data_IF_640690569591
#
_entry.id   IF_640690569591
#
_cell.length_a   1.000
_cell.length_b   1.000
_cell.length_c   1.000
_cell.angle_alpha   90.00
_cell.angle_beta   90.00
_cell.angle_gamma   90.00
#
_symmetry.space_group_name_H-M   'P 1'
#
loop_
_entity.id
_entity.type
_entity.pdbx_description
1 polymer ?
#
# COMPACT_ATOMS: atom_id res chain seq x y z
N UNK A 1 6.32 10.99 -2.24
CA UNK A 1 7.12 10.28 -3.21
C UNK A 1 6.45 8.94 -3.15
N UNK A 2 6.08 8.49 -3.87
CA UNK A 2 5.97 7.22 -3.57
C UNK A 2 6.57 5.75 -3.08
N UNK A 3 7.09 5.17 -2.16
CA UNK A 3 7.60 4.15 -2.09
C UNK A 3 7.58 3.15 -3.56
N UNK A 4 8.86 3.33 -3.92
CA UNK A 4 9.11 2.81 -4.86
C UNK A 4 9.27 1.06 -5.20
N UNK A 5 9.49 0.81 -3.79
CA UNK A 5 10.38 -1.03 -3.50
C UNK A 5 9.90 -1.37 -2.02
N UNK A 6 9.01 -2.82 -2.36
CA UNK A 6 9.01 -3.28 -1.20
C UNK A 6 10.52 -4.77 -1.67
N UNK A 7 11.20 -4.78 -0.82
CA UNK A 7 11.99 -6.33 -1.43
C UNK A 7 11.21 -7.45 -0.33
N UNK A 8 11.58 -8.73 -0.57
CA UNK A 8 10.85 -9.93 -0.57
C UNK A 8 11.42 -9.82 1.37
N UNK A 9 11.97 -9.75 1.75
CA UNK A 9 12.63 -9.63 3.38
C UNK A 9 11.39 -9.25 4.14
N UNK A 10 11.23 -7.37 3.56
CA UNK A 10 10.70 -6.41 4.60
C UNK A 10 9.22 -7.15 4.35
N UNK A 11 8.53 -7.85 2.87
CA UNK A 11 7.35 -8.18 3.12
C UNK A 11 7.27 -9.34 4.05
N UNK A 12 8.14 -10.37 4.19
CA UNK A 12 8.42 -11.92 4.62
C UNK A 12 8.23 -11.24 6.44
N UNK A 13 9.24 -10.47 6.77
CA UNK A 13 8.86 -10.25 8.42
C UNK A 13 7.84 -9.62 8.84
N UNK A 14 7.03 -8.30 7.78
CA UNK A 14 5.74 -7.85 8.45
C UNK A 14 4.93 -8.85 8.63
N UNK A 15 4.79 -9.99 7.73
CA UNK A 15 3.50 -10.94 7.65
C UNK A 15 3.84 -12.25 8.07
N UNK A 16 5.11 -12.83 8.25
CA UNK A 16 5.98 -13.83 9.14
C UNK A 16 4.52 -14.40 10.45
N UNK A 17 4.17 -13.34 11.12
CA UNK A 17 3.89 -13.92 12.39
C UNK A 17 2.40 -13.79 12.02
N UNK A 18 1.71 -13.06 10.89
CA UNK A 18 0.34 -12.67 10.93
C UNK A 18 0.03 -14.23 10.27
N UNK A 19 1.05 -14.74 9.10
CA UNK A 19 0.21 -15.73 7.70
C UNK A 19 1.32 -16.94 8.16
N UNK A 20 2.23 -16.90 9.29
CA UNK A 20 2.78 -18.00 9.70
C UNK A 20 4.02 -18.57 8.39
N UNK A 21 4.41 -17.93 8.01
CA UNK A 21 5.39 -17.56 6.67
C UNK A 21 5.97 -18.69 6.89
N UNK A 22 6.37 -19.77 6.28
CA UNK A 22 8.70 -20.27 6.17
C UNK A 22 8.75 -20.12 5.16
N UNK A 23 9.96 -19.91 5.14
CA UNK A 23 11.03 -19.51 3.99
C UNK A 23 11.34 -20.73 3.27
N UNK A 24 11.03 -21.17 2.38
CA UNK A 24 11.12 -22.09 1.41
C UNK A 24 12.08 -22.89 0.73
N UNK A 25 12.53 -21.39 -0.54
CA UNK A 25 13.65 -21.78 -1.35
C UNK A 25 14.40 -19.84 -1.71
N UNK A 26 15.42 -19.57 -2.17
CA UNK A 26 15.72 -18.60 -2.49
C UNK A 26 15.97 -17.58 -1.45
N UNK A 27 16.52 -18.26 -0.25
CA UNK A 27 16.91 -17.38 0.96
C UNK A 27 18.06 -16.69 0.56
N UNK A 28 19.01 -17.05 -0.43
CA UNK A 28 19.95 -15.77 -1.03
C UNK A 28 19.58 -14.72 -1.94
N UNK A 29 18.17 -14.55 -2.19
CA UNK A 29 17.48 -13.49 -2.96
C UNK A 29 16.50 -12.35 -2.13
N UNK A 30 17.05 -12.36 -0.65
CA UNK A 30 16.60 -11.23 0.25
C UNK A 30 16.35 -9.92 -0.28
N UNK A 31 16.70 -9.25 -1.12
CA UNK A 31 16.67 -8.01 -1.64
C UNK A 31 15.90 -8.35 -2.84
N UNK A 32 15.72 -9.16 -3.43
CA UNK A 32 14.87 -9.22 -4.57
C UNK A 32 13.73 -8.41 -4.55
N UNK A 33 13.39 -7.46 -5.39
CA UNK A 33 11.95 -6.72 -5.31
C UNK A 33 11.02 -6.41 -6.16
N UNK A 34 10.12 -5.79 -5.93
CA UNK A 34 9.07 -5.51 -6.96
C UNK A 34 9.48 -5.11 -8.32
N UNK A 35 9.44 -5.44 -9.34
CA UNK A 35 9.87 -4.78 -10.81
C UNK A 35 8.66 -3.27 -10.52
N UNK A 36 9.99 -2.18 -10.96
CA UNK A 36 9.11 -0.81 -10.34
C UNK A 36 8.54 -0.70 -11.37
N UNK A 37 8.34 -1.10 -13.07
CA UNK A 37 7.20 -0.96 -13.85
C UNK A 37 6.15 -1.25 -13.57
N UNK A 38 5.79 -2.50 -13.00
CA UNK A 38 4.54 -3.32 -12.89
C UNK A 38 4.06 -2.18 -11.18
N UNK A 39 5.19 -1.91 -10.40
CA UNK A 39 4.47 -1.56 -9.26
C UNK A 39 3.61 0.34 -10.08
N UNK A 40 4.54 0.56 -10.82
CA UNK A 40 4.16 2.16 -11.12
C UNK A 40 2.50 1.56 -12.21
N UNK A 41 2.36 0.74 -13.20
CA UNK A 41 1.35 0.42 -14.09
C UNK A 41 0.23 -0.49 -13.14
N UNK A 42 0.51 -0.93 -11.88
CA UNK A 42 -0.69 -1.11 -11.11
C UNK A 42 -1.76 0.08 -10.54
N UNK A 43 -2.75 -0.46 -10.93
CA UNK A 43 -3.95 0.69 -10.48
C UNK A 43 -4.30 0.18 -9.60
N UNK A 44 -4.31 -0.84 -8.84
CA UNK A 44 -4.72 -1.38 -7.47
C UNK A 44 -3.93 -2.72 -7.07
N UNK A 45 -3.80 -3.00 -6.05
CA UNK A 45 -3.71 -3.37 -5.08
C UNK A 45 -3.60 -5.09 -5.64
N UNK A 46 -4.65 -5.30 -5.99
CA UNK A 46 -4.84 -6.48 -6.64
C UNK A 46 -4.01 -6.36 -8.00
N UNK A 47 -3.64 -6.02 -8.80
CA UNK A 47 -2.58 -6.11 -9.91
C UNK A 47 -1.40 -6.74 -9.45
N UNK A 48 -0.83 -6.32 -7.86
CA UNK A 48 -0.04 -6.79 -7.33
C UNK A 48 0.54 -8.04 -6.46
N UNK A 49 -0.71 -8.93 -6.28
CA UNK A 49 -0.91 -10.09 -5.82
C UNK A 49 -1.91 -10.42 -6.33
N UNK A 50 -2.03 -11.59 -7.15
CA UNK A 50 -2.85 -12.84 -7.42
C UNK A 50 -2.81 -14.62 -7.31
N UNK A 51 -3.04 -15.29 -7.64
CA UNK A 51 -3.02 -16.91 -8.36
C UNK A 51 -2.07 -16.81 -9.47
N UNK A 52 -1.36 -17.84 -9.80
CA UNK A 52 -0.62 -18.18 -10.87
C UNK A 52 -1.04 -17.59 -12.02
N UNK A 53 -0.17 -16.82 -12.38
CA UNK A 53 -0.87 -15.85 -14.02
C UNK A 53 0.68 -15.49 -14.75
N UNK A 54 0.68 -16.44 -15.92
CA UNK A 54 1.51 -16.30 -16.96
C UNK A 54 1.94 -14.74 -17.79
N UNK A 55 0.42 -13.77 -17.58
CA UNK A 55 0.17 -12.45 -18.08
C UNK A 55 0.53 -11.61 -17.39
N UNK A 56 0.37 -11.93 -16.25
CA UNK A 56 1.01 -11.08 -15.37
C UNK A 56 2.15 -11.31 -14.15
N UNK A 57 3.40 -11.50 -14.72
CA UNK A 57 4.21 -12.36 -14.24
C UNK A 57 4.91 -11.78 -13.17
N UNK A 58 5.07 -9.83 -12.82
CA UNK A 58 5.47 -9.54 -12.08
C UNK A 58 4.91 -9.06 -10.96
N UNK A 59 3.69 -9.77 -10.47
CA UNK A 59 2.92 -9.97 -9.14
C UNK A 59 3.94 -11.01 -8.35
N UNK A 60 3.23 -10.65 -7.00
CA UNK A 60 3.20 -11.96 -6.14
C UNK A 60 2.37 -13.29 -6.59
N UNK A 61 2.84 -14.35 -6.82
CA UNK A 61 2.15 -15.25 -7.41
C UNK A 61 1.57 -16.08 -6.23
N UNK A 62 0.73 -16.40 -6.10
CA UNK A 62 -0.14 -16.76 -5.00
C UNK A 62 -0.48 -18.95 -5.91
N UNK A 63 0.34 -19.87 -4.91
CA UNK A 63 0.29 -21.55 -5.46
C UNK A 63 -0.91 -21.89 -4.35
N UNK A 64 -2.45 -22.32 -4.85
CA UNK A 64 -3.06 -23.02 -4.52
C UNK A 64 -3.24 -24.59 -4.64
N UNK A 65 -3.77 -25.29 -4.06
CA UNK A 65 -4.12 -26.64 -4.84
C UNK A 65 -4.12 -26.71 -6.18
N UNK A 66 -5.19 -25.83 -6.88
CA UNK A 66 -5.44 -25.46 -8.57
C UNK A 66 -4.26 -25.68 -9.04
N UNK A 67 -3.62 -24.78 -8.58
CA UNK A 67 -2.15 -24.07 -9.62
C UNK A 67 -1.06 -25.56 -8.92
N UNK A 68 -0.92 -25.95 -8.27
CA UNK A 68 -0.39 -26.75 -7.85
C UNK A 68 0.09 -28.28 -8.78
N UNK A 69 -1.69 -28.29 -8.47
CA UNK A 69 -2.47 -29.45 -9.42
C UNK A 69 -1.94 -29.27 -10.85
N UNK A 70 -2.33 -28.33 -11.23
CA UNK A 70 -1.94 -27.73 -13.01
C UNK A 70 -0.18 -27.69 -12.87
N UNK A 71 0.58 -27.73 -12.61
CA UNK A 71 2.48 -27.97 -12.21
C UNK A 71 2.46 -29.33 -12.22
N UNK A 72 1.45 -30.03 -11.99
CA UNK A 72 2.56 -31.63 -10.85
C UNK A 72 1.33 -32.76 -12.36
N UNK A 73 -0.23 -32.45 -12.55
CA UNK A 73 -0.68 -33.57 -13.35
C UNK A 73 -0.74 -33.21 -14.95
N UNK A 74 0.70 -33.41 -15.47
CA UNK A 74 0.71 -33.71 -17.03
C UNK A 74 1.91 -34.59 -17.20
N UNK A 75 2.38 -34.54 -18.09
CA UNK A 75 3.71 -35.46 -18.45
C UNK A 75 5.05 -34.71 -17.80
N UNK A 76 6.29 -35.66 -17.48
CA UNK A 76 6.89 -34.75 -16.98
C UNK A 76 7.97 -33.61 -17.67
N UNK A 77 7.92 -33.96 -19.26
CA UNK A 77 8.33 -32.67 -20.12
C UNK A 77 7.32 -31.75 -19.84
N UNK A 78 6.28 -31.62 -19.59
CA UNK A 78 4.97 -30.89 -19.86
C UNK A 78 5.09 -29.80 -18.10
N UNK A 79 5.28 -30.76 -17.15
CA UNK A 79 5.38 -29.92 -15.98
C UNK A 79 6.62 -29.29 -15.95
N UNK A 80 8.04 -30.29 -16.03
CA UNK A 80 9.16 -29.42 -16.47
C UNK A 80 9.30 -27.68 -17.02
N UNK A 81 8.22 -28.06 -18.74
CA UNK A 81 7.94 -26.58 -19.40
C UNK A 81 7.28 -25.63 -18.64
N UNK A 82 6.13 -25.94 -17.71
CA UNK A 82 5.52 -25.03 -16.94
C UNK A 82 6.04 -24.78 -15.79
N UNK A 83 6.90 -25.22 -14.99
CA UNK A 83 7.75 -24.99 -14.12
C UNK A 83 8.98 -24.00 -14.51
N UNK A 84 9.57 -24.20 -16.22
CA UNK A 84 10.69 -23.27 -16.85
C UNK A 84 9.96 -21.71 -16.90
N UNK A 85 8.72 -21.81 -17.08
CA UNK A 85 8.21 -20.95 -17.57
C UNK A 85 7.71 -19.72 -16.42
N UNK A 86 7.94 -20.33 -15.22
CA UNK A 86 7.23 -19.65 -14.11
C UNK A 86 9.10 -18.26 -13.66
N UNK A 87 9.32 -19.55 -14.15
CA UNK A 87 10.74 -18.86 -13.47
C UNK A 87 11.37 -18.27 -14.04
N UNK A 88 11.50 -18.24 -15.66
CA UNK A 88 11.63 -17.17 -16.79
C UNK A 88 11.39 -16.07 -16.66
N UNK A 89 9.82 -16.12 -16.19
CA UNK A 89 8.89 -14.89 -16.39
C UNK A 89 9.56 -13.57 -14.85
N UNK A 90 10.28 -14.39 -13.87
CA UNK A 90 11.18 -13.48 -13.33
C UNK A 90 10.56 -13.02 -12.01
N UNK A 91 9.01 -13.60 -11.64
CA UNK A 91 7.69 -13.16 -10.36
C UNK A 91 8.96 -12.75 -8.81
N UNK A 92 8.51 -11.61 -8.61
CA UNK A 92 9.16 -10.90 -7.32
C UNK A 92 9.00 -12.33 -6.03
N UNK A 93 7.88 -12.88 -5.55
CA UNK A 93 7.97 -14.05 -4.85
C UNK A 93 6.98 -14.64 -5.35
N UNK A 94 6.99 -15.95 -5.03
CA UNK A 94 6.20 -17.06 -4.76
C UNK A 94 5.44 -17.46 -3.51
N UNK A 95 4.00 -17.63 -3.10
CA UNK A 95 4.32 -18.06 -2.07
C UNK A 95 2.91 -19.67 -2.28
N UNK A 96 3.42 -20.74 -1.76
CA UNK A 96 2.37 -21.37 -1.63
C UNK A 96 1.52 -21.53 -0.35
N UNK A 97 -0.39 -21.77 -0.63
CA UNK A 97 -0.79 -21.38 0.50
C UNK A 97 -1.39 -22.51 0.96
N UNK A 98 -2.67 -22.91 1.76
CA UNK A 98 -3.18 -24.32 1.50
C UNK A 98 -2.70 -25.27 2.57
N UNK A 99 -1.46 -24.91 2.70
CA UNK A 99 -0.67 -26.37 3.53
C UNK A 99 -0.14 -26.69 2.35
N UNK A 100 0.00 -26.60 1.15
CA UNK A 100 0.53 -27.09 -0.29
C UNK A 100 1.70 -27.24 -0.02
N UNK A 101 2.46 -28.63 -0.83
CA UNK A 101 3.90 -28.93 -0.90
C UNK A 101 4.31 -28.75 -2.30
N UNK A 102 5.32 -27.99 -2.04
CA UNK A 102 5.89 -27.55 -3.38
C UNK A 102 6.23 -28.74 -4.35
N UNK A 103 6.33 -28.97 -5.57
CA UNK A 103 6.93 -29.29 -6.36
C UNK A 103 8.25 -29.48 -6.15
N UNK A 104 9.44 -30.68 -6.05
CA UNK A 104 11.07 -30.51 -5.97
C UNK A 104 11.60 -29.50 -6.94
N UNK A 105 11.14 -30.10 -8.54
CA UNK A 105 11.73 -29.37 -9.45
C UNK A 105 11.09 -27.79 -9.54
N UNK A 106 10.02 -27.60 -9.24
CA UNK A 106 9.82 -26.06 -8.55
C UNK A 106 10.58 -25.33 -7.61
N UNK A 107 10.94 -26.29 -6.21
CA UNK A 107 11.85 -25.48 -5.51
C UNK A 107 13.58 -25.53 -5.80
N UNK A 108 13.74 -26.61 -6.50
CA UNK A 108 14.86 -26.05 -7.34
C UNK A 108 15.44 -25.20 -7.99
N UNK A 109 14.28 -24.69 -9.07
CA UNK A 109 14.66 -24.04 -9.82
C UNK A 109 14.30 -22.55 -9.07
N UNK A 110 13.70 -22.29 -8.28
CA UNK A 110 13.35 -21.01 -7.26
C UNK A 110 14.57 -20.60 -6.73
N UNK A 111 15.45 -22.23 -5.99
CA UNK A 111 16.63 -22.16 -5.16
C UNK A 111 17.64 -21.41 -6.43
N UNK A 112 17.73 -22.17 -7.63
CA UNK A 112 18.88 -21.61 -8.44
C UNK A 112 18.74 -20.23 -9.25
N UNK A 113 17.61 -20.44 -9.64
CA UNK A 113 17.29 -18.69 -10.12
C UNK A 113 16.88 -17.40 -8.76
N UNK A 114 17.44 -17.85 -8.15
CA UNK A 114 16.93 -16.47 -6.96
C UNK A 114 15.62 -16.08 -6.73
N UNK A 115 14.75 -16.95 -6.78
CA UNK A 115 13.58 -16.51 -6.11
C UNK A 115 12.88 -16.75 -5.35
N UNK A 116 12.40 -16.03 -4.41
CA UNK A 116 11.84 -15.68 -2.76
C UNK A 116 10.56 -17.08 -2.94
N UNK A 117 10.44 -17.66 -2.16
CA UNK A 117 9.10 -18.87 -2.10
C UNK A 117 8.98 -18.67 -0.24
N UNK A 118 7.87 -18.41 -0.59
CA UNK A 118 7.26 -18.71 1.09
C UNK A 118 5.97 -19.89 0.92
N UNK A 119 5.85 -20.30 2.34
CA UNK A 119 4.64 -21.26 2.43
C UNK A 119 4.27 -21.31 3.35
N UNK A 120 3.07 -21.49 3.51
CA UNK A 120 1.55 -21.26 4.56
C UNK A 120 0.62 -22.42 4.81
N UNK A 121 0.37 -22.72 5.57
CA UNK A 121 -1.03 -23.45 6.00
C UNK A 121 -2.52 -22.39 5.92
N UNK A 122 -2.61 -21.15 6.06
CA UNK A 122 -3.06 -20.20 5.74
C UNK A 122 -3.81 -20.52 4.38
N UNK A 123 -5.70 -19.93 4.02
CA UNK A 123 -6.04 -20.10 2.73
C UNK A 123 -5.20 -19.28 1.43
N UNK A 124 -5.61 -19.86 0.53
CA UNK A 124 -4.87 -18.90 -0.99
C UNK A 124 -5.42 -17.48 -0.84
N UNK A 125 -6.78 -17.44 -0.67
CA UNK A 125 -7.70 -16.23 -0.62
C UNK A 125 -7.32 -14.85 0.44
N UNK A 126 -7.08 -15.81 1.72
CA UNK A 126 -6.41 -15.28 2.77
C UNK A 126 -5.53 -14.72 2.47
N UNK A 127 -4.52 -15.22 1.72
CA UNK A 127 -3.09 -14.20 1.79
C UNK A 127 -3.18 -13.26 1.26
N UNK A 128 -4.32 -13.25 -0.12
CA UNK A 128 -4.26 -12.58 -1.16
C UNK A 128 -5.10 -11.09 -0.76
N UNK A 129 -6.10 -11.63 0.01
CA UNK A 129 -6.68 -10.46 1.04
C UNK A 129 -5.15 -9.42 1.51
N UNK A 130 -4.75 -9.95 2.83
CA UNK A 130 -3.95 -9.44 3.44
C UNK A 130 -2.71 -8.80 2.56
N UNK A 131 -2.20 -9.15 1.72
CA UNK A 131 -0.91 -8.77 0.55
C UNK A 131 -1.83 -7.36 -0.24
N UNK A 132 -2.89 -8.05 -0.80
CA UNK A 132 -3.69 -6.60 -1.06
C UNK A 132 -3.80 -5.83 -0.54
N UNK A 133 -4.53 -5.83 0.49
CA UNK A 133 -4.35 -4.69 1.69
C UNK A 133 -2.79 -3.85 1.92
N UNK A 134 -2.31 -4.90 2.28
CA UNK A 134 -0.97 -4.20 2.61
C UNK A 134 -0.07 -3.45 1.10
N UNK A 135 -0.43 -4.38 -0.24
CA UNK A 135 0.16 -3.47 -1.25
C UNK A 135 -0.23 -2.58 -1.40
N UNK A 136 -1.52 -2.22 -1.31
CA UNK A 136 -2.35 -1.14 -1.54
C UNK A 136 -2.12 0.08 -0.96
N UNK A 137 -2.01 -0.13 0.77
CA UNK A 137 -1.74 0.88 1.16
C UNK A 137 -0.25 1.43 0.91
N UNK A 138 0.98 0.34 1.24
CA UNK A 138 2.55 0.51 0.76
C UNK A 138 2.51 1.61 -0.39
N UNK A 139 2.25 0.90 -2.13
CA UNK A 139 2.46 1.62 -2.93
C UNK A 139 1.70 2.78 -3.37
N UNK A 140 0.62 3.19 -2.62
CA UNK A 140 -0.75 4.21 -2.63
C UNK A 140 0.13 5.38 -2.83
N UNK A 141 -0.81 5.93 -4.37
CA UNK A 141 -0.53 7.20 -4.29
C UNK A 141 -0.71 8.79 -3.19
N UNK A 142 0.96 8.91 -3.51
CA UNK A 142 0.78 10.15 -2.30
C UNK A 142 0.95 11.35 -3.10
N UNK A 143 0.67 12.87 -2.83
CA UNK A 143 0.66 14.04 -3.52
C UNK A 143 0.64 14.76 -2.09
N UNK A 144 1.00 15.88 -2.52
CA UNK A 144 1.07 16.96 -1.17
C UNK A 144 0.27 18.09 -1.84
N UNK A 145 -0.53 18.70 -1.17
CA UNK A 145 -1.72 20.05 -1.76
C UNK A 145 -1.64 21.00 -1.14
N UNK A 146 -1.29 22.41 -1.67
CA UNK A 146 -1.64 23.51 -0.94
C UNK A 146 -2.85 24.27 -0.62
N UNK A 147 -3.14 24.32 0.58
CA UNK A 147 -4.86 24.71 1.22
C UNK A 147 -4.97 24.64 2.56
N UNK A 148 -6.24 24.70 3.27
CA UNK A 148 -6.47 24.54 5.02
C UNK A 148 -7.65 23.04 4.29
N UNK A 149 -7.20 22.37 4.95
CA UNK A 149 -7.82 20.73 5.41
C UNK A 149 -8.73 20.63 6.62
N UNK A 150 -10.12 20.73 6.65
CA UNK A 150 -10.60 20.67 7.86
C UNK A 150 -11.92 19.77 7.87
N UNK A 151 -12.09 19.57 9.23
CA UNK A 151 -13.33 18.62 9.60
C UNK A 151 -14.85 19.58 9.42
N UNK A 152 -15.64 19.73 8.70
CA UNK A 152 -16.65 20.97 8.58
C UNK A 152 -18.18 19.56 8.99
N UNK A 153 -18.82 19.96 9.63
CA UNK A 153 -19.54 19.06 10.05
C UNK A 153 -19.96 17.55 9.88
N UNK A 154 -18.10 16.90 10.17
CA UNK A 154 -18.00 15.19 9.70
C UNK A 154 -17.54 14.74 8.64
N UNK A 155 -17.63 16.02 7.49
CA UNK A 155 -16.73 15.93 5.80
C UNK A 155 -15.74 16.45 6.34
N UNK A 156 -14.72 15.86 5.55
CA UNK A 156 -12.95 16.18 5.29
C UNK A 156 -13.08 17.21 3.59
N UNK A 157 -13.17 18.63 4.26
CA UNK A 157 -13.48 19.83 3.53
C UNK A 157 -11.69 20.47 2.99
N UNK A 158 -11.00 20.23 1.43
CA UNK A 158 -10.16 21.09 1.54
C UNK A 158 -10.28 22.20 0.63
N UNK A 159 -9.76 23.50 1.40
CA UNK A 159 -10.49 24.73 0.78
C UNK A 159 -8.75 25.16 0.06
N UNK A 160 -8.80 25.22 -0.86
CA UNK A 160 -8.20 25.82 -2.10
C UNK A 160 -8.17 27.25 -2.73
N UNK A 161 -7.40 27.50 -3.27
CA UNK A 161 -7.22 29.46 -3.75
C UNK A 161 -5.77 29.75 -3.52
N UNK A 162 -5.43 30.91 -4.50
CA UNK A 162 -4.52 31.90 -4.59
C UNK A 162 -3.64 32.12 -3.11
N UNK A 163 -2.56 32.11 -2.89
CA UNK A 163 -2.31 32.68 -1.82
C UNK A 163 -2.59 34.36 -1.06
N UNK A 164 -2.92 34.44 0.11
CA UNK A 164 -3.22 35.62 0.33
C UNK A 164 -5.21 35.74 0.20
N UNK A 165 -5.64 34.97 0.31
CA UNK A 165 -7.32 35.27 -0.15
C UNK A 165 -7.83 34.77 0.97
N UNK A 166 -7.03 34.65 2.12
CA UNK A 166 -8.24 34.62 3.38
C UNK A 166 -8.74 33.07 3.94
N UNK A 167 -7.85 32.41 3.21
CA UNK A 167 -7.99 30.69 3.54
C UNK A 167 -7.62 30.29 4.95
N UNK A 168 -6.45 30.72 5.73
CA UNK A 168 -6.61 30.42 7.28
C UNK A 168 -7.50 31.22 8.03
N UNK A 169 -7.63 32.35 7.85
CA UNK A 169 -8.37 32.95 8.14
C UNK A 169 -10.00 32.66 8.12
N UNK A 170 -10.52 31.81 7.27
CA UNK A 170 -11.66 31.48 6.82
C UNK A 170 -11.07 30.34 7.63
N UNK A 171 -10.06 29.51 7.66
CA UNK A 171 -10.19 28.07 8.58
C UNK A 171 -10.33 28.77 10.45
N UNK A 172 -9.54 29.88 10.64
CA UNK A 172 -9.57 30.16 12.28
C UNK A 172 -11.11 30.08 12.52
N UNK A 173 -11.92 31.02 11.62
CA UNK A 173 -13.58 31.27 11.74
C UNK A 173 -14.25 30.06 12.09
N UNK A 174 -14.54 28.85 11.24
CA UNK A 174 -14.91 27.87 10.85
C UNK A 174 -14.36 27.17 12.44
N UNK A 175 -12.92 26.82 13.39
CA UNK A 175 -12.78 26.93 14.18
C UNK A 175 -13.74 27.05 15.32
N UNK A 176 -13.48 27.98 15.06
CA UNK A 176 -14.41 29.70 16.51
C UNK A 176 -15.60 28.62 16.17
N UNK A 177 -15.99 28.56 15.46
CA UNK A 177 -17.73 27.97 15.31
C UNK A 177 -18.10 26.13 15.44
N UNK A 178 -17.31 25.45 15.59
CA UNK A 178 -16.75 24.42 16.63
C UNK A 178 -16.23 23.37 15.24
N UNK A 179 -15.62 24.12 14.34
CA UNK A 179 -15.15 22.87 13.21
C UNK A 179 -13.44 22.21 13.86
N UNK A 180 -13.23 21.30 12.84
CA UNK A 180 -11.56 20.87 13.59
C UNK A 180 -10.91 21.07 12.12
N UNK A 181 -9.73 21.86 12.43
CA UNK A 181 -8.70 21.60 11.62
C UNK A 181 -7.81 20.58 11.71
N UNK A 182 -7.51 20.00 10.65
CA UNK A 182 -7.23 18.73 9.94
C UNK A 182 -5.87 19.53 9.41
N UNK A 183 -5.83 19.97 8.56
CA UNK A 183 -4.08 20.85 8.20
C UNK A 183 -4.08 22.21 7.87
N UNK A 184 -3.23 22.55 7.73
CA UNK A 184 -3.06 24.17 7.39
C UNK A 184 -1.63 24.09 6.43
N UNK A 185 -1.24 25.38 5.75
CA UNK A 185 -0.52 25.35 4.08
C UNK A 185 -0.50 24.18 3.24
N UNK A 186 0.15 22.82 3.83
CA UNK A 186 0.46 21.92 3.04
C UNK A 186 -0.39 20.63 3.67
N UNK A 187 -1.43 19.86 3.21
CA UNK A 187 -1.92 18.60 3.35
C UNK A 187 -1.52 17.57 2.57
N UNK A 188 -0.63 16.30 3.16
CA UNK A 188 -0.74 15.47 2.83
C UNK A 188 -1.78 14.35 2.25
N UNK A 189 -1.93 14.60 0.98
CA UNK A 189 -3.50 13.18 0.60
C UNK A 189 -2.59 11.79 0.01
N UNK A 190 -3.55 10.82 0.66
CA UNK A 190 -3.41 9.15 0.20
C UNK A 190 -4.07 8.66 -0.37
N UNK A 191 -3.97 7.85 -1.54
CA UNK A 191 -5.11 7.35 -1.84
C UNK A 191 -4.84 6.08 -1.50
N UNK A 192 -6.16 5.79 -0.81
CA UNK A 192 -5.91 4.38 0.39
C UNK A 192 -6.89 3.36 0.07
N UNK A 193 -7.47 3.42 -0.90
CA UNK A 193 -8.16 2.73 -2.05
C UNK A 193 -8.56 3.34 -3.26
N UNK A 194 -9.57 2.96 -3.74
CA UNK A 194 -9.94 2.89 -5.25
C UNK A 194 -10.48 4.27 -5.52
N UNK A 195 -10.84 4.21 -4.46
CA UNK A 195 -13.05 5.53 -4.23
C UNK A 195 -12.15 6.38 -2.78
N UNK A 196 -11.34 6.54 -2.65
CA UNK A 196 -11.50 6.74 -1.09
C UNK A 196 -9.53 7.85 -1.25
N UNK A 197 -10.03 9.13 -0.83
CA UNK A 197 -8.47 9.61 -0.50
C UNK A 197 -8.72 10.32 1.28
N UNK A 198 -7.51 9.72 1.53
CA UNK A 198 -7.01 10.04 3.02
C UNK A 198 -6.17 11.27 3.04
N UNK A 199 -6.54 12.52 3.91
CA UNK A 199 -6.06 13.38 4.21
C UNK A 199 -5.25 13.95 5.09
N UNK A 200 -3.74 14.38 5.39
CA UNK A 200 -3.36 14.61 6.79
C UNK A 200 -2.71 15.39 6.78
N UNK A 201 -2.02 16.23 7.80
CA UNK A 201 -1.11 17.07 7.99
C UNK A 201 0.53 16.77 8.23
N UNK A 202 1.43 17.20 7.88
CA UNK A 202 3.07 17.28 7.67
C UNK A 202 3.55 17.28 9.48
N UNK A 203 4.07 16.52 9.70
CA UNK A 203 4.43 16.02 11.37
C UNK A 203 4.61 17.53 11.46
N UNK A 204 5.50 18.37 11.11
CA UNK A 204 6.25 19.60 11.51
C UNK A 204 4.70 20.63 11.63
N UNK A 205 3.78 20.67 10.84
CA UNK A 205 2.78 21.46 10.52
C UNK A 205 1.72 20.90 11.40
N UNK A 206 2.38 20.45 12.42
CA UNK A 206 0.68 19.75 13.07
C UNK A 206 -0.01 20.51 14.33
N UNK A 207 -1.03 20.70 14.24
CA UNK A 207 -2.22 21.62 15.15
C UNK A 207 -1.65 23.26 14.73
N UNK A 208 -0.57 23.21 13.87
CA UNK A 208 -0.55 25.08 13.89
C UNK A 208 -1.42 25.50 12.37
N UNK A 209 -1.58 27.19 12.66
CA UNK A 209 -2.09 27.49 11.61
C UNK A 209 -1.94 29.09 11.72
N UNK A 210 -1.52 29.16 10.48
CA UNK A 210 -0.34 30.62 10.20
C UNK A 210 -1.89 31.31 9.99
N UNK A 211 -1.93 32.64 10.35
CA UNK A 211 -2.52 33.99 10.21
C UNK A 211 -2.17 34.98 10.06
N UNK A 212 -2.47 36.03 9.03
CA UNK A 212 -1.59 36.94 8.93
C UNK A 212 -2.03 37.84 9.74
N UNK A 213 -0.95 38.69 10.25
CA UNK A 213 -1.36 39.82 11.30
C UNK A 213 -1.20 39.35 12.63
N UNK A 214 -1.52 37.82 12.82
CA UNK A 214 -1.70 37.10 14.16
C UNK A 214 -0.28 36.39 14.29
N UNK A 215 -0.24 35.76 13.03
CA UNK A 215 1.36 34.98 13.19
C UNK A 215 0.51 33.90 13.09
N UNK A 216 1.69 32.71 14.08
CA UNK A 216 1.49 31.17 14.15
C UNK A 216 0.20 30.89 15.43
N UNK A 217 -0.35 30.43 15.08
CA UNK A 217 -1.27 29.34 16.32
C UNK A 217 -1.29 28.13 16.28
N UNK A 218 -1.00 27.70 17.65
CA UNK A 218 -1.20 26.04 18.19
C UNK A 218 -3.00 26.29 18.15
N UNK A 219 -3.41 25.56 17.61
CA UNK A 219 -5.03 25.56 17.42
C UNK A 219 -5.27 24.37 18.52
N UNK A 220 -4.56 23.56 18.94
CA UNK A 220 -5.12 22.22 19.61
C UNK A 220 -4.44 22.56 21.51
N UNK A 221 -3.62 23.87 21.71
CA UNK A 221 -3.31 24.51 22.56
C UNK A 221 -4.53 25.87 23.06
N UNK A 222 -5.26 26.14 21.98
CA UNK A 222 -6.25 27.54 22.22
C UNK A 222 -7.78 26.96 22.48
N UNK A 223 -7.74 25.97 21.37
CA UNK A 223 -9.27 25.62 21.28
C UNK A 223 -9.71 23.92 21.67
N UNK A 224 -8.38 23.17 22.51
CA UNK A 224 -8.48 21.97 22.99
C UNK A 224 -8.53 20.76 22.20
N UNK A 225 -8.30 19.06 22.29
CA UNK A 225 -7.82 18.50 21.72
C UNK A 225 -9.06 18.10 20.92
N UNK A 226 -10.78 18.62 20.82
CA UNK A 226 -11.58 18.76 19.80
C UNK A 226 -11.31 19.21 18.96
N UNK A 227 -10.82 20.52 18.73
CA UNK A 227 -10.40 21.32 17.52
C UNK A 227 -9.51 20.72 16.71
N UNK A 228 -9.17 19.74 16.35
CA UNK A 228 -8.02 19.00 15.94
C UNK A 228 -8.49 17.75 15.45
N UNK A 229 -7.79 17.24 14.02
CA UNK A 229 -7.82 15.81 13.85
C UNK A 229 -6.59 15.20 13.04
N UNK A 230 -6.09 14.04 13.20
CA UNK A 230 -5.50 13.82 12.86
C UNK A 230 -4.86 13.36 11.66
N UNK A 231 -6.01 12.79 10.87
CA UNK A 231 -6.83 12.51 9.78
C UNK A 231 -8.00 12.41 9.45
N UNK A 232 -8.66 13.05 8.00
CA UNK A 232 -10.06 12.43 7.45
C UNK A 232 -9.60 12.07 5.85
N UNK A 233 -10.61 11.67 5.41
CA UNK A 233 -11.53 11.60 3.88
C UNK A 233 -11.78 12.60 3.56
N UNK A 234 -10.96 13.03 2.53
CA UNK A 234 -11.46 14.18 1.17
C UNK A 234 -12.46 13.88 1.04
N UNK A 235 -13.38 14.82 0.79
CA UNK A 235 -15.10 14.46 0.55
C UNK A 235 -15.30 15.38 -0.67
N UNK A 236 -14.77 16.94 -0.23
CA UNK A 236 -15.14 18.04 -0.85
C UNK A 236 -13.80 18.77 -1.09
N UNK A 237 -13.50 19.54 -2.74
CA UNK A 237 -12.60 20.30 -2.31
C UNK A 237 -13.58 21.50 -2.87
N UNK A 238 -13.27 22.81 -2.34
CA UNK A 238 -13.82 24.30 -2.34
C UNK A 238 -12.82 24.99 -2.96
N UNK A 239 -12.96 26.02 -3.94
CA UNK A 239 -11.83 26.53 -4.83
C UNK A 239 -12.43 28.25 -4.26
#
# INVERSE_FOLDING_TARGET
>A
MKPTVVSADVLFEDHRAQLKWQWVAGLGASERRFDEVAVREATSGADLVGYLNYIHPYRVQILGPREVAYLTNSTPEDCARRIARIVTLEPPVLVLADGQVAPEALLSMCERAQIPMFATKESSAFVIDVLRAYLSKHFADRTTMHGVFMDILGLGVLITGESGLGKSELGLELISRGNGLVADDAVDLYRINQTTIEGRCPDLLQNLLEVRGIGLLDIRAIFGETAVRRKMRLKLIVH
#
